data_IF_425067602682
#
_entry.id   IF_425067602682
#
_cell.length_a   1.000
_cell.length_b   1.000
_cell.length_c   1.000
_cell.angle_alpha   90.00
_cell.angle_beta   90.00
_cell.angle_gamma   90.00
#
_symmetry.space_group_name_H-M   'P 1'
#
loop_
_entity.id
_entity.type
_entity.pdbx_description
1 polymer ?
#
# COMPACT_ATOMS: atom_id res chain seq x y z
N UNK A 1 0.77 -11.96 -11.92
CA UNK A 1 0.49 -11.20 -12.12
C UNK A 1 -0.27 -10.08 -11.24
N UNK A 2 0.74 -9.48 -10.26
CA UNK A 2 0.04 -8.77 -9.53
C UNK A 2 -0.68 -7.22 -9.76
N UNK A 3 -1.89 -7.23 -9.54
CA UNK A 3 -2.56 -5.47 -10.09
C UNK A 3 -2.89 -5.29 -9.26
N UNK A 4 -2.57 -3.97 -8.80
CA UNK A 4 -3.11 -3.04 -7.71
C UNK A 4 -4.66 -2.39 -8.37
N UNK A 5 -5.59 -2.45 -7.76
CA UNK A 5 -6.49 -1.41 -7.53
C UNK A 5 -6.00 0.01 -8.01
N UNK A 6 -7.12 0.93 -8.18
CA UNK A 6 -6.37 2.24 -7.81
C UNK A 6 -7.01 2.40 -6.39
N UNK A 7 -7.64 2.00 -5.62
CA UNK A 7 -7.74 2.48 -4.08
C UNK A 7 -6.60 2.10 -3.62
N UNK A 8 -5.99 0.72 -3.70
CA UNK A 8 -4.81 0.48 -3.60
C UNK A 8 -3.38 1.47 -3.29
N UNK A 9 -3.63 1.60 -4.97
CA UNK A 9 -2.32 2.64 -5.25
C UNK A 9 -2.63 3.78 -4.73
N UNK A 10 -3.78 4.38 -4.45
CA UNK A 10 -4.21 5.18 -4.01
C UNK A 10 -3.71 5.28 -2.27
N UNK A 11 -3.84 4.61 -1.77
CA UNK A 11 -3.26 4.36 0.14
C UNK A 11 -2.12 4.09 -0.32
N UNK A 12 -1.60 2.98 -0.84
CA UNK A 12 0.09 3.19 -0.99
C UNK A 12 0.77 4.56 -1.14
N UNK A 13 0.04 5.49 -2.08
CA UNK A 13 0.55 6.36 -2.57
C UNK A 13 1.18 7.42 -1.42
N UNK A 14 -0.21 7.50 -0.04
CA UNK A 14 -0.06 8.24 0.80
C UNK A 14 0.50 7.71 1.71
N UNK A 15 1.47 6.28 2.04
CA UNK A 15 2.07 6.01 2.74
C UNK A 15 3.22 6.05 2.48
N UNK A 16 3.63 6.58 1.05
CA UNK A 16 4.83 6.27 0.41
C UNK A 16 5.93 7.09 0.54
N UNK A 17 6.46 7.27 2.31
CA UNK A 17 7.04 8.23 1.99
C UNK A 17 8.54 7.89 1.97
N UNK A 18 9.02 6.88 2.07
CA UNK A 18 10.65 6.28 1.99
C UNK A 18 10.85 6.06 0.51
N UNK A 19 10.00 6.18 -0.25
CA UNK A 19 10.30 5.19 -1.72
C UNK A 19 11.06 4.42 -2.09
N UNK A 20 10.70 2.91 -0.92
CA UNK A 20 11.13 1.50 -1.13
C UNK A 20 9.89 0.62 -0.25
N UNK A 21 9.90 -0.28 -0.89
CA UNK A 21 8.79 -1.58 -0.78
C UNK A 21 9.07 -1.71 0.35
N UNK A 22 9.83 -1.92 1.04
CA UNK A 22 10.17 -2.26 2.33
C UNK A 22 9.79 -1.24 3.55
N UNK A 23 10.13 0.29 3.10
CA UNK A 23 9.44 1.19 3.93
C UNK A 23 8.23 1.20 3.55
N UNK A 24 7.54 1.17 2.70
CA UNK A 24 6.10 1.00 2.35
C UNK A 24 5.37 0.39 3.15
N UNK A 25 5.75 -0.86 3.13
CA UNK A 25 5.58 -2.21 3.87
C UNK A 25 5.45 -1.89 5.61
N UNK A 26 6.46 -1.19 5.48
CA UNK A 26 6.48 -1.12 7.31
C UNK A 26 5.53 -0.01 7.43
N UNK A 27 5.00 1.35 6.84
CA UNK A 27 4.41 2.52 7.12
C UNK A 27 2.80 1.18 6.86
N UNK A 28 2.31 0.47 6.07
CA UNK A 28 1.20 -0.24 5.93
C UNK A 28 0.97 -0.82 7.21
N UNK A 29 1.61 -1.66 7.43
CA UNK A 29 1.68 -1.97 8.56
C UNK A 29 1.61 -2.02 10.15
N UNK A 30 2.04 -1.02 10.14
CA UNK A 30 1.93 0.11 11.82
C UNK A 30 0.72 0.68 11.62
N UNK A 31 0.02 1.59 10.37
CA UNK A 31 -1.29 2.04 9.91
C UNK A 31 -2.36 0.86 10.44
N UNK A 32 -2.04 0.27 9.62
CA UNK A 32 -2.65 -1.35 10.41
C UNK A 32 -3.06 -1.79 11.56
N UNK A 33 -2.57 -1.57 12.53
CA UNK A 33 -2.20 -1.99 13.89
C UNK A 33 -2.73 -0.88 14.57
N UNK A 34 -3.61 0.14 13.61
CA UNK A 34 -4.00 1.62 14.79
C UNK A 34 -5.61 1.28 14.18
N UNK A 35 -6.02 0.65 13.16
CA UNK A 35 -7.05 0.78 12.64
C UNK A 35 -8.05 0.27 14.03
N UNK A 36 -9.35 0.47 13.96
CA UNK A 36 -10.93 -0.09 14.85
C UNK A 36 -11.07 -0.88 14.41
N UNK A 37 -12.03 -1.47 14.82
CA UNK A 37 -12.98 -2.88 14.54
C UNK A 37 -13.65 -2.50 13.45
N UNK A 38 -14.26 -1.77 13.52
CA UNK A 38 -15.28 -0.44 12.63
C UNK A 38 -14.83 -0.23 10.87
N UNK A 39 -13.37 -0.07 11.16
CA UNK A 39 -12.53 -0.17 9.33
C UNK A 39 -12.16 -1.15 9.13
N UNK A 40 -13.46 -1.89 8.99
CA UNK A 40 -13.12 -3.22 8.03
C UNK A 40 -12.60 -2.94 6.84
N UNK A 41 -13.35 -2.65 6.08
CA UNK A 41 -12.72 -1.97 4.36
C UNK A 41 -11.82 -1.61 4.44
N UNK A 42 -11.31 -0.68 5.24
CA UNK A 42 -9.61 0.03 4.96
C UNK A 42 -9.27 -1.16 5.36
N UNK A 43 -8.98 -2.35 6.35
CA UNK A 43 -7.97 -2.93 7.30
C UNK A 43 -7.84 -4.28 5.80
N UNK A 44 -9.22 -4.41 5.31
CA UNK A 44 -9.05 -5.67 4.11
C UNK A 44 -8.30 -4.84 2.98
N UNK A 45 -8.56 -3.14 2.51
CA UNK A 45 -7.38 -2.51 1.26
C UNK A 45 -6.26 -2.84 1.58
N UNK A 46 -5.72 -2.47 3.08
CA UNK A 46 -4.32 -2.36 3.61
C UNK A 46 -3.65 -3.90 3.49
N UNK A 47 -4.33 -4.70 3.83
CA UNK A 47 -4.30 -6.00 4.27
C UNK A 47 -3.67 -6.45 2.69
N UNK A 48 -4.58 -6.15 1.65
CA UNK A 48 -4.34 -6.15 -0.11
C UNK A 48 -3.54 -5.77 -0.16
N UNK A 49 -3.21 -4.61 -0.16
CA UNK A 49 -1.81 -4.00 -0.66
C UNK A 49 -0.71 -4.24 0.21
N UNK A 50 -1.23 -5.11 1.32
CA UNK A 50 0.88 -5.40 1.74
C UNK A 50 0.99 -6.63 1.27
N UNK A 51 0.18 -7.89 1.04
CA UNK A 51 -0.09 -9.09 0.58
C UNK A 51 -0.08 -8.86 -1.16
N UNK A 52 -0.09 -8.06 -1.74
CA UNK A 52 0.33 -7.66 -3.45
C UNK A 52 2.06 -6.95 -2.95
N UNK A 53 2.49 -6.53 -1.80
CA UNK A 53 3.47 -5.76 -2.24
C UNK A 53 5.00 -6.86 -1.96
N UNK A 54 4.45 -7.55 -0.74
CA UNK A 54 5.39 -9.11 -0.90
C UNK A 54 5.56 -9.76 -1.71
N UNK A 55 4.65 -9.74 -2.88
CA UNK A 55 4.47 -11.05 -3.57
C UNK A 55 5.19 -10.59 -5.13
N UNK A 56 5.26 -8.91 -4.64
CA UNK A 56 6.17 -8.31 -6.12
C UNK A 56 7.63 -8.16 -5.55
N UNK A 57 8.30 -7.70 -6.54
CA UNK A 57 9.91 -7.43 -6.40
C UNK A 57 10.22 -6.20 -6.38
N UNK A 58 11.44 -5.91 -5.51
CA UNK A 58 11.82 -3.93 -5.71
C UNK A 58 11.42 -3.83 -7.01
N UNK A 59 12.07 -4.12 -8.08
CA UNK A 59 11.92 -3.64 -9.50
C UNK A 59 10.34 -3.31 -9.69
N UNK A 60 9.91 -4.28 -9.19
CA UNK A 60 8.58 -3.86 -10.08
C UNK A 60 7.63 -2.65 -9.23
N UNK A 61 7.84 -2.94 -7.68
CA UNK A 61 7.66 -1.57 -7.09
C UNK A 61 8.20 -0.41 -7.55
N UNK A 62 9.64 -0.32 -8.26
CA UNK A 62 10.29 1.00 -9.14
C UNK A 62 9.21 0.97 -10.25
N UNK A 63 8.54 0.33 -10.78
CA UNK A 63 7.70 0.46 -12.20
C UNK A 63 6.64 0.59 -12.01
N UNK A 64 6.10 1.26 -10.25
CA UNK A 64 4.27 1.75 -9.76
C UNK A 64 4.27 3.06 -9.97
N UNK A 65 3.25 3.37 -10.73
CA UNK A 65 3.14 5.02 -10.37
C UNK A 65 2.44 5.59 -9.12
N UNK A 66 3.30 5.69 -8.28
CA UNK A 66 2.46 5.81 -6.76
C UNK A 66 2.43 7.55 -6.79
N UNK A 67 2.03 8.12 -7.25
CA UNK A 67 1.57 9.26 -7.43
C UNK A 67 -0.05 9.67 -6.65
N UNK A 68 0.54 10.01 -5.72
CA UNK A 68 -0.99 11.08 -4.89
C UNK A 68 -1.93 11.90 -6.29
N UNK A 69 -3.14 11.31 -6.38
CA UNK A 69 -3.84 11.95 -7.23
C UNK A 69 -4.94 13.40 -6.64
N UNK A 70 -4.16 14.26 -6.37
CA UNK A 70 -4.89 15.38 -5.94
C UNK A 70 -5.65 16.66 -7.24
N UNK A 71 -6.92 17.04 -6.52
CA UNK A 71 -7.02 17.76 -7.93
C UNK A 71 -7.22 19.19 -6.76
#
# INVERSE_FOLDING_TARGET
MNHFTQDELNLMSIYNAGGTREGLLRELREMRGYLAADEAELRALTDSAIEKLEAISDEEYAGLDLFPEFD
#
